data_IF_317152309154
#
_entry.id   IF_317152309154
#
_cell.length_a   1.000
_cell.length_b   1.000
_cell.length_c   1.000
_cell.angle_alpha   90.00
_cell.angle_beta   90.00
_cell.angle_gamma   90.00
#
_symmetry.space_group_name_H-M   'P 1'
#
loop_
_entity.id
_entity.type
_entity.pdbx_description
1 polymer ?
#
# COMPACT_ATOMS: atom_id res chain seq x y z
N UNK A 1 -3.25 16.44 -5.23
CA UNK A 1 -3.78 16.41 -4.25
C UNK A 1 -2.85 16.82 -2.81
N UNK A 2 -3.03 17.23 -1.45
CA UNK A 2 -2.34 17.67 -0.80
C UNK A 2 -2.65 15.83 0.11
N UNK A 3 -1.55 16.14 0.71
CA UNK A 3 -1.63 14.36 1.55
C UNK A 3 -1.96 14.51 2.48
N UNK A 4 -2.64 15.80 3.09
CA UNK A 4 -3.07 15.91 4.51
C UNK A 4 -4.50 15.82 4.14
N UNK A 5 -5.12 15.37 3.23
CA UNK A 5 -6.81 15.05 2.78
C UNK A 5 -6.10 13.76 2.68
N UNK A 6 -5.54 12.67 2.98
CA UNK A 6 -5.91 11.20 3.43
C UNK A 6 -5.74 11.14 4.41
N UNK A 7 -6.54 9.94 4.98
CA UNK A 7 -6.47 9.16 6.15
C UNK A 7 -5.87 7.62 5.69
N UNK A 8 -5.66 6.90 6.25
CA UNK A 8 -5.22 5.63 6.40
C UNK A 8 -5.31 5.20 7.82
N UNK A 9 -6.16 3.74 7.78
CA UNK A 9 -6.59 2.52 8.55
C UNK A 9 -5.85 1.74 8.29
N UNK A 10 -5.66 0.63 8.78
CA UNK A 10 -4.94 -0.84 8.81
C UNK A 10 -5.75 -1.28 10.09
N UNK A 11 -5.98 -2.67 9.51
CA UNK A 11 -6.55 -3.79 10.41
C UNK A 11 -6.02 -5.05 9.94
N UNK A 12 -6.37 -6.25 10.80
CA UNK A 12 -5.38 -7.50 10.69
C UNK A 12 -4.28 -7.73 10.74
N UNK A 13 -2.91 -6.72 11.66
CA UNK A 13 -1.36 -6.81 11.25
C UNK A 13 -1.36 -7.04 12.41
N UNK A 14 -2.04 -7.06 13.75
CA UNK A 14 -1.39 -8.09 14.89
C UNK A 14 -1.69 -9.56 15.39
N UNK A 15 -2.21 -10.23 14.28
CA UNK A 15 -2.23 -11.50 14.59
C UNK A 15 -0.96 -12.57 14.16
N UNK A 16 0.01 -11.42 13.22
CA UNK A 16 1.57 -12.40 13.26
C UNK A 16 2.57 -11.99 13.96
N UNK A 17 1.92 -11.20 15.37
CA UNK A 17 3.08 -10.99 16.08
C UNK A 17 2.20 -12.04 17.66
N UNK A 18 1.23 -12.78 17.41
CA UNK A 18 0.12 -12.98 18.24
C UNK A 18 0.05 -14.44 18.17
N UNK A 19 0.63 -15.35 17.23
CA UNK A 19 0.18 -17.00 16.78
C UNK A 19 -1.08 -16.69 16.74
N UNK A 20 -1.71 -16.04 16.23
CA UNK A 20 -3.48 -15.90 16.08
C UNK A 20 -3.85 -16.60 14.51
N UNK A 21 -4.93 -16.39 14.88
CA UNK A 21 -5.41 -17.69 13.09
C UNK A 21 -5.06 -16.25 12.34
N UNK A 22 -4.46 -16.78 10.86
CA UNK A 22 -4.34 -16.14 9.59
C UNK A 22 -5.63 -14.99 9.11
N UNK A 23 -5.16 -13.50 9.30
CA UNK A 23 -6.11 -12.58 8.77
C UNK A 23 -5.32 -12.06 7.57
N UNK A 24 -5.96 -11.51 6.54
CA UNK A 24 -5.77 -10.64 5.44
C UNK A 24 -5.29 -9.39 5.91
N UNK A 25 -3.84 -8.77 5.87
CA UNK A 25 -4.07 -7.22 6.28
C UNK A 25 -4.97 -6.73 5.23
N UNK A 26 -5.29 -5.53 5.87
CA UNK A 26 -5.97 -4.21 5.00
C UNK A 26 -5.33 -3.46 5.45
N UNK A 27 -5.50 -2.22 4.25
CA UNK A 27 -5.45 -0.56 4.63
C UNK A 27 -6.57 -0.63 3.84
N UNK A 28 -7.23 0.67 4.35
CA UNK A 28 -8.27 1.64 4.39
C UNK A 28 -7.70 3.25 3.97
N UNK A 29 -7.42 3.51 2.89
CA UNK A 29 -7.33 5.00 2.55
C UNK A 29 -8.35 5.64 2.68
N UNK A 30 -8.68 7.03 2.90
CA UNK A 30 -10.12 7.68 2.57
C UNK A 30 -9.35 8.99 2.54
N UNK A 31 -10.26 9.82 1.16
CA UNK A 31 -9.61 10.93 0.60
C UNK A 31 -10.34 11.63 1.00
N UNK A 32 -10.66 12.48 2.00
CA UNK A 32 -11.55 14.17 2.38
C UNK A 32 -11.20 14.95 1.69
N UNK A 33 -11.83 14.92 0.19
CA UNK A 33 -11.37 16.23 -0.38
C UNK A 33 -12.58 16.19 -1.83
N UNK A 34 -12.52 16.88 -2.78
CA UNK A 34 -13.39 17.15 -3.87
C UNK A 34 -13.48 15.56 -4.69
N UNK A 35 -14.88 14.88 -5.12
CA UNK A 35 -14.41 13.43 -5.38
C UNK A 35 -14.04 13.11 -6.81
N UNK A 36 -14.20 14.30 -7.55
CA UNK A 36 -13.62 14.20 -9.07
C UNK A 36 -12.53 13.73 -9.04
N UNK A 37 -11.49 14.57 -8.01
CA UNK A 37 -10.48 14.91 -8.49
C UNK A 37 -9.22 13.37 -8.09
N UNK A 38 -9.95 12.59 -7.29
CA UNK A 38 -9.14 11.78 -6.54
C UNK A 38 -9.94 10.14 -7.89
N UNK A 39 -10.90 10.14 -7.96
CA UNK A 39 -11.59 9.34 -9.22
C UNK A 39 -10.86 9.75 -11.02
N UNK A 40 -10.69 10.91 -11.28
CA UNK A 40 -10.38 11.04 -12.42
C UNK A 40 -8.98 10.96 -11.90
N UNK A 41 -8.34 10.20 -10.92
CA UNK A 41 -6.86 9.68 -11.10
C UNK A 41 -7.08 8.07 -11.04
N UNK A 42 -8.06 7.80 -10.93
CA UNK A 42 -8.10 6.33 -10.26
C UNK A 42 -8.76 5.46 -11.69
N UNK A 43 -8.85 6.51 -12.93
CA UNK A 43 -9.83 6.26 -14.20
C UNK A 43 -8.51 5.90 -15.33
N UNK A 44 -8.57 5.12 -16.17
CA UNK A 44 -7.92 4.65 -17.17
C UNK A 44 -8.30 5.29 -18.63
N UNK A 45 -8.05 5.06 -19.21
CA UNK A 45 -7.84 6.11 -20.52
C UNK A 45 -8.99 5.33 -21.38
N UNK A 46 -9.62 4.63 -21.52
CA UNK A 46 -10.80 3.80 -21.62
C UNK A 46 -12.21 4.32 -20.83
N UNK A 47 -11.81 5.09 -19.71
CA UNK A 47 -13.08 5.43 -18.64
C UNK A 47 -13.61 4.52 -17.35
N UNK A 48 -12.71 2.92 -17.77
CA UNK A 48 -12.47 2.64 -16.53
C UNK A 48 -12.07 2.58 -15.39
N UNK A 49 -12.23 2.19 -14.03
CA UNK A 49 -11.12 2.31 -13.20
C UNK A 49 -10.12 1.54 -13.24
N UNK A 50 -8.69 1.62 -12.61
CA UNK A 50 -7.54 1.22 -12.91
C UNK A 50 -7.79 -0.31 -12.25
N UNK A 51 -7.11 -1.28 -12.96
CA UNK A 51 -7.52 -2.59 -11.74
C UNK A 51 -6.21 -2.96 -10.81
N UNK A 52 -6.22 -4.31 -10.56
CA UNK A 52 -5.23 -4.02 -9.19
C UNK A 52 -3.95 -4.26 -9.73
N UNK A 53 -3.67 -4.83 -10.78
CA UNK A 53 -2.22 -5.23 -11.59
C UNK A 53 -1.77 -3.67 -12.52
N UNK A 54 -2.73 -2.94 -12.52
CA UNK A 54 -2.78 -1.23 -12.97
C UNK A 54 -1.62 -0.20 -12.28
N UNK A 55 -1.60 -0.56 -10.75
CA UNK A 55 -1.52 0.23 -10.02
C UNK A 55 -0.08 -0.44 -9.16
N UNK A 56 0.92 0.58 -9.04
CA UNK A 56 1.76 0.09 -8.14
C UNK A 56 1.78 0.44 -6.36
N UNK A 57 2.05 -0.20 -5.20
CA UNK A 57 1.99 0.30 -3.89
C UNK A 57 3.82 0.57 -3.63
N UNK A 58 4.03 1.33 -2.95
CA UNK A 58 5.64 1.52 -2.72
C UNK A 58 5.39 2.73 -1.14
N UNK A 59 6.54 2.18 -0.29
CA UNK A 59 6.93 3.08 0.72
C UNK A 59 8.29 3.80 0.44
N UNK A 60 8.28 5.28 0.21
CA UNK A 60 9.77 5.27 0.60
C UNK A 60 10.22 6.31 1.82
N UNK A 61 11.04 5.80 2.22
CA UNK A 61 11.57 6.46 3.60
C UNK A 61 12.55 7.65 3.13
N UNK A 62 12.19 8.87 3.87
CA UNK A 62 13.05 9.95 4.10
C UNK A 62 13.24 9.98 5.10
N UNK A 63 13.92 8.95 6.16
CA UNK A 63 14.62 9.18 7.23
C UNK A 63 15.89 7.64 7.50
N UNK A 64 16.61 7.57 7.98
CA UNK A 64 17.43 6.34 8.18
C UNK A 64 16.35 5.39 8.70
N UNK A 65 16.52 4.13 8.30
CA UNK A 65 15.75 2.60 8.83
C UNK A 65 15.72 2.79 10.54
N UNK A 66 16.92 3.09 10.96
CA UNK A 66 17.26 2.45 12.26
C UNK A 66 16.85 4.09 13.33
N UNK A 67 16.05 4.95 12.52
CA UNK A 67 15.92 5.78 13.37
C UNK A 67 14.02 5.61 13.99
N UNK A 68 14.19 6.32 15.42
CA UNK A 68 12.87 5.56 16.36
C UNK A 68 11.56 6.58 15.62
N UNK A 69 11.93 7.57 14.64
CA UNK A 69 11.20 8.64 14.39
C UNK A 69 11.07 8.30 12.83
N UNK A 70 11.69 7.41 12.30
CA UNK A 70 12.03 7.44 10.58
C UNK A 70 10.32 7.30 10.39
N UNK A 71 10.07 8.15 9.40
CA UNK A 71 8.85 8.73 8.74
C UNK A 71 9.28 8.41 7.37
N UNK A 72 8.16 7.65 6.00
CA UNK A 72 8.28 7.91 5.01
C UNK A 72 6.79 8.38 4.08
N UNK A 73 7.17 8.11 2.52
CA UNK A 73 5.84 8.25 1.94
C UNK A 73 5.29 6.76 1.35
N UNK A 74 3.54 6.54 1.75
CA UNK A 74 3.31 5.43 0.76
C UNK A 74 3.24 6.20 -0.23
N UNK A 75 3.07 5.91 -1.49
CA UNK A 75 2.52 6.11 -3.10
C UNK A 75 1.81 5.06 -3.69
N UNK A 76 0.57 5.22 -4.37
CA UNK A 76 0.23 4.43 -5.08
C UNK A 76 0.22 4.85 -6.47
N UNK A 77 0.76 4.53 -7.51
CA UNK A 77 1.26 5.01 -8.83
C UNK A 77 0.08 4.18 -9.86
N UNK A 78 -0.24 4.33 -11.01
CA UNK A 78 -0.52 4.22 -12.31
C UNK A 78 0.96 3.51 -12.50
N UNK A 79 0.83 2.00 -12.76
CA UNK A 79 2.02 1.10 -13.56
C UNK A 79 2.18 1.64 -15.09
N UNK A 80 1.38 1.86 -15.49
CA UNK A 80 1.48 2.52 -17.24
C UNK A 80 1.98 3.63 -17.40
N UNK A 81 1.28 4.49 -16.72
CA UNK A 81 1.85 6.05 -16.43
C UNK A 81 2.94 6.14 -15.80
N UNK A 82 3.34 5.85 -14.60
CA UNK A 82 4.03 6.06 -13.75
C UNK A 82 3.34 7.38 -12.81
N UNK A 83 2.14 7.61 -13.21
CA UNK A 83 1.53 9.06 -12.46
C UNK A 83 1.32 8.64 -11.19
N UNK A 84 1.62 9.41 -9.88
CA UNK A 84 0.78 9.55 -8.77
C UNK A 84 -0.38 9.44 -8.69
N UNK A 85 -1.31 8.37 -8.20
CA UNK A 85 -2.35 8.59 -8.14
C UNK A 85 -2.46 8.93 -6.87
N UNK A 86 -2.15 8.63 -5.18
CA UNK A 86 -2.18 9.14 -4.12
C UNK A 86 -0.81 9.29 -3.94
N UNK A 87 -0.64 9.99 -2.73
CA UNK A 87 0.72 10.22 -1.27
C UNK A 87 -0.15 10.51 -0.14
N UNK A 88 0.54 9.55 1.00
CA UNK A 88 0.59 10.05 2.14
C UNK A 88 1.89 9.93 3.21
N UNK A 89 2.03 10.23 4.30
CA UNK A 89 3.03 10.15 5.41
C UNK A 89 2.54 9.53 6.20
N UNK A 90 3.68 8.34 6.33
CA UNK A 90 3.48 7.38 7.11
C UNK A 90 4.30 7.32 8.57
N UNK A 91 4.23 6.96 9.53
CA UNK A 91 5.55 6.24 10.68
C UNK A 91 6.25 4.96 9.76
N UNK A 92 7.19 4.55 9.66
CA UNK A 92 7.87 3.65 9.58
C UNK A 92 7.46 2.49 9.99
N UNK A 93 7.60 2.84 11.18
CA UNK A 93 7.35 1.11 11.92
C UNK A 93 6.10 0.68 11.74
N UNK A 94 5.08 1.30 11.94
CA UNK A 94 3.60 0.64 11.34
C UNK A 94 3.54 0.23 9.65
N UNK A 95 4.01 1.24 8.76
CA UNK A 95 4.43 0.55 7.30
C UNK A 95 5.07 -1.10 7.48
N UNK A 96 6.22 -0.97 8.14
CA UNK A 96 6.61 -2.01 8.55
C UNK A 96 6.22 -3.12 9.11
N UNK A 97 5.55 -3.09 10.13
CA UNK A 97 4.25 -3.96 10.83
C UNK A 97 3.18 -4.45 9.85
N UNK A 98 3.11 -3.64 8.86
CA UNK A 98 1.82 -3.98 8.35
C UNK A 98 2.29 -5.14 7.11
N UNK A 99 3.63 -4.61 6.48
CA UNK A 99 4.37 -5.69 5.26
C UNK A 99 4.94 -6.81 5.78
N UNK A 100 4.98 -7.50 7.41
CA UNK A 100 5.57 -8.01 8.14
C UNK A 100 4.50 -9.14 8.18
N UNK A 101 3.13 -8.70 8.37
CA UNK A 101 1.94 -9.09 9.12
C UNK A 101 1.27 -9.87 7.38
N UNK A 102 1.76 -8.80 6.31
CA UNK A 102 1.20 -9.80 4.65
C UNK A 102 2.03 -10.77 4.15
N UNK A 103 3.60 -10.83 4.72
CA UNK A 103 4.46 -11.59 4.43
C UNK A 103 4.00 -12.81 5.20
N UNK A 104 3.73 -12.77 6.28
CA UNK A 104 2.90 -13.86 7.21
C UNK A 104 2.14 -14.48 6.64
N UNK A 105 1.14 -13.80 6.46
CA UNK A 105 -0.27 -14.28 5.55
C UNK A 105 -0.45 -15.06 4.31
N UNK A 106 0.92 -14.62 3.49
CA UNK A 106 0.59 -15.69 2.19
C UNK A 106 1.66 -16.62 2.44
N UNK A 107 2.21 -16.80 3.69
CA UNK A 107 3.29 -17.99 4.18
C UNK A 107 2.49 -18.86 4.76
N UNK A 108 1.21 -18.54 5.37
CA UNK A 108 0.37 -19.45 6.06
C UNK A 108 -1.04 -19.94 5.74
N UNK A 109 -1.40 -18.66 4.95
CA UNK A 109 -2.51 -18.99 3.53
C UNK A 109 -2.39 -19.66 2.74
N UNK A 110 -3.65 -20.39 2.38
CA UNK A 110 -3.59 -21.33 0.91
C UNK A 110 -3.86 -20.37 -0.35
N UNK A 111 -4.77 -19.09 0.26
CA UNK A 111 -5.53 -18.37 -0.66
C UNK A 111 -4.54 -17.09 -1.52
N UNK A 112 -4.48 -17.32 -3.09
CA UNK A 112 -4.08 -16.74 -3.66
C UNK A 112 -4.36 -15.72 -4.51
N UNK A 113 -5.12 -15.11 -4.03
CA UNK A 113 -5.79 -13.80 -4.37
C UNK A 113 -5.12 -12.25 -4.24
N UNK A 114 -3.79 -12.54 -3.25
CA UNK A 114 -3.52 -11.69 -2.82
C UNK A 114 -2.86 -11.25 -1.01
N UNK A 115 -1.86 -10.67 -0.66
CA UNK A 115 -1.13 -10.84 0.43
C UNK A 115 -1.30 -9.29 1.28
N UNK A 116 -2.32 -8.86 1.02
CA UNK A 116 -2.69 -7.69 1.45
C UNK A 116 -3.97 -6.95 0.77
N UNK A 117 -4.95 -6.65 1.05
CA UNK A 117 -5.90 -5.87 0.73
C UNK A 117 -6.12 -4.39 0.86
N UNK A 118 -6.05 -3.57 -0.20
CA UNK A 118 -6.71 -2.42 -0.15
C UNK A 118 -7.71 -1.86 -0.53
N UNK A 119 -8.56 -0.50 0.52
CA UNK A 119 -9.55 -0.23 0.45
C UNK A 119 -9.66 1.19 -0.29
N UNK A 120 -10.19 2.17 -0.86
CA UNK A 120 -9.94 3.16 -1.03
C UNK A 120 -11.06 3.41 -1.51
N UNK A 121 -11.32 4.58 -0.44
CA UNK A 121 -13.27 5.99 -0.41
C UNK A 121 -12.43 7.20 -0.78
N UNK A 122 -13.63 7.64 -1.04
CA UNK A 122 -13.83 8.92 -1.09
C UNK A 122 -14.94 9.60 -0.02
N UNK A 123 -14.77 10.71 0.83
CA UNK A 123 -15.46 10.80 1.57
C UNK A 123 -16.38 10.05 2.28
N UNK A 124 -15.91 8.78 2.78
CA UNK A 124 -16.33 7.13 3.41
C UNK A 124 -17.16 6.84 2.20
N UNK A 125 -17.37 6.74 1.21
CA UNK A 125 -17.39 6.18 0.38
C UNK A 125 -16.98 5.21 -0.67
N UNK A 126 -17.10 4.35 -0.59
CA UNK A 126 -16.24 2.95 -1.06
C UNK A 126 -16.14 3.14 -2.92
N UNK A 127 -14.70 3.50 -3.19
CA UNK A 127 -14.52 3.57 -4.79
C UNK A 127 -14.19 2.11 -5.22
N UNK A 128 -12.46 2.13 -4.72
CA UNK A 128 -12.06 0.56 -5.42
C UNK A 128 -11.55 0.04 -4.19
N UNK A 129 -11.39 -1.58 -4.61
CA UNK A 129 -10.73 -2.61 -3.59
C UNK A 129 -9.26 -3.31 -4.66
N UNK A 130 -8.01 -3.38 -4.25
CA UNK A 130 -7.31 -3.87 -4.51
C UNK A 130 -6.78 -5.35 -3.45
N UNK A 131 -6.96 -6.33 -3.96
CA UNK A 131 -5.79 -7.51 -3.23
C UNK A 131 -4.55 -7.57 -4.44
N UNK A 132 -3.41 -7.42 -3.56
CA UNK A 132 -1.98 -6.91 -3.80
C UNK A 132 -1.24 -8.00 -3.37
N UNK A 133 0.17 -8.44 -3.89
CA UNK A 133 1.05 -9.10 -3.46
C UNK A 133 2.52 -8.52 -3.54
N UNK A 134 2.89 -7.22 -4.35
CA UNK A 134 3.81 -6.72 -4.11
C UNK A 134 3.73 -5.08 -3.59
N UNK A 135 4.56 -5.52 -2.39
CA UNK A 135 4.71 -3.84 -1.96
C UNK A 135 6.14 -3.48 -1.92
N UNK A 136 7.00 -2.43 -2.46
CA UNK A 136 8.15 -1.79 -2.89
C UNK A 136 8.57 -0.57 -1.59
N UNK A 137 9.76 -1.05 -1.04
CA UNK A 137 10.07 -0.15 0.29
C UNK A 137 11.98 0.60 -0.64
N UNK A 138 11.86 1.47 -0.57
CA UNK A 138 12.72 2.40 -1.39
C UNK A 138 13.54 3.23 0.25
N UNK A 139 14.63 3.40 0.10
CA UNK A 139 15.10 3.91 1.15
C UNK A 139 15.85 5.38 0.61
N UNK A 140 15.73 6.35 1.00
CA UNK A 140 16.01 8.58 1.05
C UNK A 140 17.01 8.42 -0.63
N UNK A 141 17.77 7.19 -0.17
CA UNK A 141 18.78 7.65 -1.67
C UNK A 141 17.91 6.78 -2.85
N UNK A 142 16.89 6.14 -3.07
CA UNK A 142 16.02 5.74 -4.22
C UNK A 142 16.81 4.04 -3.94
N UNK A 143 17.40 3.51 -3.00
CA UNK A 143 17.92 2.38 -3.23
C UNK A 143 16.77 1.52 -2.73
N UNK A 144 16.32 0.02 -3.13
CA UNK A 144 15.12 -0.77 -3.14
C UNK A 144 15.54 -2.02 -1.65
N UNK A 145 15.14 -1.44 -0.52
CA UNK A 145 15.21 -2.62 0.46
C UNK A 145 14.45 -3.52 0.35
N UNK A 146 14.63 -4.90 -0.28
CA UNK A 146 14.62 -5.90 -0.48
C UNK A 146 13.74 -6.74 0.63
N UNK A 147 14.69 -6.70 1.98
CA UNK A 147 14.54 -7.45 3.32
C UNK A 147 13.02 -7.03 3.53
N UNK A 148 12.85 -5.72 3.19
CA UNK A 148 11.58 -4.67 3.62
C UNK A 148 10.25 -5.05 2.33
N UNK A 149 10.99 -5.43 1.75
CA UNK A 149 9.59 -5.58 0.17
C UNK A 149 8.94 -6.83 0.71
N UNK A 150 7.34 -6.69 -0.07
CA UNK A 150 6.92 -7.76 -0.81
C UNK A 150 7.04 -7.89 -1.72
N UNK A 151 7.79 -8.59 -2.30
CA UNK A 151 8.46 -9.29 -3.69
C UNK A 151 8.00 -10.60 -4.02
N UNK A 152 6.87 -10.87 -5.21
CA UNK A 152 6.26 -11.96 -5.37
C UNK A 152 7.36 -13.31 -6.72
N UNK A 153 7.40 -14.24 -5.37
CA UNK A 153 8.42 -15.23 -6.13
C UNK A 153 8.19 -15.31 -7.71
N UNK A 154 9.65 -14.83 -8.43
CA UNK A 154 9.35 -15.15 -9.93
C UNK A 154 9.54 -13.42 -10.49
N UNK A 155 9.52 -12.59 -10.16
CA UNK A 155 9.79 -11.06 -10.25
C UNK A 155 11.29 -10.82 -10.26
N UNK A 156 11.88 -10.62 -11.51
CA UNK A 156 13.25 -10.00 -11.76
C UNK A 156 13.03 -8.46 -11.36
N UNK A 157 13.55 -7.89 -10.65
CA UNK A 157 13.94 -6.21 -10.59
C UNK A 157 15.16 -5.90 -10.71
#
# INVERSE_FOLDING_TARGET
MRRDYFTLDVENIDWADADGTPRKPTVIIDFEGPSSTLRERLTALDGELLEADETDVTFRLQANLDDSDATGVVSVTNRTTGDFILELNEDAEDVLKFIRAARAYGDESDETDGRYHVDIAINGEHVVEYDKSTFLVYNREGNLLRQHSLIPSGVEL
#
